data_IF_575045762098
#
_entry.id   IF_575045762098
#
_cell.length_a   1.000
_cell.length_b   1.000
_cell.length_c   1.000
_cell.angle_alpha   90.00
_cell.angle_beta   90.00
_cell.angle_gamma   90.00
#
_symmetry.space_group_name_H-M   'P 1'
#
loop_
_entity.id
_entity.type
_entity.pdbx_description
1 polymer ?
#
# COMPACT_ATOMS: atom_id res chain seq x y z
N UNK A 1 7.45 -16.50 -36.26
CA UNK A 1 7.22 -15.37 -34.80
C UNK A 1 7.59 -15.06 -33.77
N UNK A 2 8.80 -14.30 -33.41
CA UNK A 2 9.41 -14.45 -32.21
C UNK A 2 8.75 -13.85 -30.91
N UNK A 3 8.34 -14.24 -30.15
CA UNK A 3 7.96 -13.32 -28.85
C UNK A 3 8.33 -14.05 -27.44
N UNK A 4 9.95 -13.56 -27.15
CA UNK A 4 10.90 -13.79 -26.18
C UNK A 4 10.03 -13.88 -25.03
N UNK A 5 9.47 -12.25 -24.60
CA UNK A 5 8.58 -12.63 -23.13
C UNK A 5 7.66 -13.53 -22.62
N UNK A 6 6.42 -13.45 -24.10
CA UNK A 6 5.82 -14.21 -24.15
C UNK A 6 5.37 -15.71 -23.83
N UNK A 7 6.57 -15.94 -24.87
CA UNK A 7 6.83 -17.90 -24.46
C UNK A 7 7.75 -17.85 -23.22
N UNK A 8 8.76 -17.16 -22.91
CA UNK A 8 9.45 -17.19 -21.52
C UNK A 8 8.58 -17.50 -20.15
N UNK A 9 7.68 -16.34 -20.35
CA UNK A 9 6.29 -16.37 -18.84
C UNK A 9 5.61 -17.19 -18.98
N UNK A 10 5.36 -17.70 -20.52
CA UNK A 10 4.02 -19.22 -20.00
C UNK A 10 5.27 -20.47 -20.10
N UNK A 11 6.47 -20.41 -20.11
CA UNK A 11 7.23 -21.67 -20.00
C UNK A 11 7.64 -21.42 -18.14
N UNK A 12 7.66 -19.86 -17.86
CA UNK A 12 8.13 -19.98 -16.34
C UNK A 12 7.22 -20.35 -15.21
N UNK A 13 6.01 -20.04 -15.90
CA UNK A 13 4.69 -20.78 -14.88
C UNK A 13 4.18 -21.99 -14.75
N UNK A 14 4.51 -22.67 -16.01
CA UNK A 14 4.28 -24.01 -15.83
C UNK A 14 5.61 -24.86 -15.17
N UNK A 15 6.79 -24.48 -15.19
CA UNK A 15 7.97 -24.83 -14.44
C UNK A 15 8.09 -24.97 -13.19
N UNK A 16 8.28 -23.55 -12.62
CA UNK A 16 8.46 -23.11 -11.33
C UNK A 16 6.96 -22.89 -10.18
N UNK A 17 7.62 -23.01 -9.24
CA UNK A 17 6.75 -22.95 -7.71
C UNK A 17 7.10 -21.78 -7.24
N UNK A 18 6.51 -20.48 -7.55
CA UNK A 18 6.38 -19.14 -7.65
C UNK A 18 6.51 -18.92 -5.78
N UNK A 19 7.73 -18.66 -5.46
CA UNK A 19 7.92 -17.98 -3.78
C UNK A 19 7.94 -16.44 -4.32
N UNK A 20 8.15 -15.79 -5.02
CA UNK A 20 8.10 -14.19 -4.95
C UNK A 20 6.71 -13.84 -5.27
N UNK A 21 6.57 -12.64 -5.42
CA UNK A 21 5.51 -12.18 -5.73
C UNK A 21 5.17 -11.93 -7.24
N UNK A 22 3.92 -11.78 -7.98
CA UNK A 22 3.10 -11.44 -7.07
C UNK A 22 2.35 -12.52 -6.47
N UNK A 23 1.16 -11.92 -5.22
CA UNK A 23 0.53 -12.31 -4.05
C UNK A 23 -0.49 -13.82 -4.68
N UNK A 24 -0.92 -14.00 -5.86
CA UNK A 24 -1.59 -14.65 -6.86
C UNK A 24 -1.23 -16.04 -6.91
N UNK A 25 0.28 -16.19 -6.81
CA UNK A 25 1.36 -17.33 -7.08
C UNK A 25 1.09 -18.59 -8.37
N UNK A 26 0.32 -17.63 -9.18
CA UNK A 26 0.12 -18.64 -10.25
C UNK A 26 -1.42 -19.64 -10.19
N UNK A 27 -1.66 -18.92 -9.17
CA UNK A 27 -3.19 -19.73 -8.60
C UNK A 27 -3.72 -20.34 -9.45
N UNK A 28 -4.12 -21.34 -9.99
CA UNK A 28 -5.08 -22.13 -11.42
C UNK A 28 -6.61 -22.06 -10.55
N UNK A 29 -6.62 -21.40 -9.34
CA UNK A 29 -7.96 -21.53 -9.41
C UNK A 29 -8.69 -20.28 -9.03
N UNK A 30 -7.74 -19.45 -9.71
CA UNK A 30 -7.89 -17.81 -10.04
C UNK A 30 -9.53 -17.75 -10.52
N UNK A 31 -10.24 -16.64 -9.84
CA UNK A 31 -11.09 -16.04 -10.10
C UNK A 31 -11.77 -15.53 -11.64
N UNK A 32 -10.16 -15.40 -12.58
CA UNK A 32 -10.58 -14.70 -13.76
C UNK A 32 -10.45 -16.17 -14.96
N UNK A 33 -10.41 -17.32 -13.96
CA UNK A 33 -9.87 -19.00 -14.95
C UNK A 33 -11.37 -18.97 -15.50
N UNK A 34 -12.63 -18.35 -15.82
CA UNK A 34 -13.49 -18.56 -16.80
C UNK A 34 -14.13 -17.41 -17.12
N UNK A 35 -13.30 -16.17 -17.20
CA UNK A 35 -13.66 -14.83 -17.73
C UNK A 35 -12.67 -14.34 -18.80
N UNK A 36 -12.80 -14.20 -20.15
CA UNK A 36 -12.11 -13.40 -21.09
C UNK A 36 -11.82 -12.25 -20.52
N UNK A 37 -10.31 -11.95 -19.95
CA UNK A 37 -9.97 -10.78 -19.93
C UNK A 37 -10.08 -9.75 -20.40
N UNK A 38 -10.38 -9.35 -21.84
CA UNK A 38 -10.64 -8.66 -22.71
C UNK A 38 -12.30 -7.84 -22.52
N UNK A 39 -12.76 -8.54 -21.89
CA UNK A 39 -14.51 -8.22 -21.46
C UNK A 39 -14.18 -7.16 -19.99
N UNK A 40 -13.09 -6.91 -19.70
CA UNK A 40 -12.82 -6.57 -18.77
C UNK A 40 -11.96 -5.30 -18.48
N UNK A 41 -11.39 -4.85 -19.96
CA UNK A 41 -10.53 -3.87 -20.45
C UNK A 41 -11.45 -3.17 -20.64
N UNK A 42 -11.74 -1.94 -20.15
CA UNK A 42 -12.66 -0.88 -20.70
C UNK A 42 -11.49 0.22 -20.37
N UNK A 43 -12.58 1.29 -20.92
CA UNK A 43 -11.96 3.15 -20.17
C UNK A 43 -13.42 3.54 -19.44
N UNK A 44 -13.25 5.03 -19.28
CA UNK A 44 -14.38 6.09 -19.00
C UNK A 44 -15.52 5.80 -19.54
N UNK A 45 -16.14 5.00 -20.04
CA UNK A 45 -17.34 5.35 -20.94
C UNK A 45 -18.69 5.50 -20.12
N UNK A 46 -20.27 5.76 -20.84
CA UNK A 46 -20.86 5.71 -19.93
C UNK A 46 -21.29 4.50 -19.35
N UNK A 47 -21.99 4.82 -17.76
CA UNK A 47 -22.23 3.50 -16.93
C UNK A 47 -20.86 2.89 -16.63
N UNK A 48 -19.43 3.31 -16.40
CA UNK A 48 -18.36 2.53 -15.83
C UNK A 48 -17.64 3.66 -15.47
N UNK A 49 -17.71 4.71 -15.23
CA UNK A 49 -17.62 5.66 -14.26
C UNK A 49 -15.90 6.37 -14.04
N UNK A 50 -15.43 7.34 -13.70
CA UNK A 50 -14.06 7.81 -14.08
C UNK A 50 -13.42 7.48 -12.40
N UNK A 51 -11.85 7.22 -12.30
CA UNK A 51 -11.48 6.96 -11.20
C UNK A 51 -10.80 8.09 -10.53
N UNK A 52 -10.72 9.43 -11.25
CA UNK A 52 -10.54 10.99 -11.20
C UNK A 52 -11.79 11.76 -10.64
N UNK A 53 -12.62 11.05 -10.95
CA UNK A 53 -14.29 12.02 -11.29
C UNK A 53 -15.49 10.94 -10.59
N UNK A 54 -14.62 10.10 -9.72
CA UNK A 54 -15.50 9.05 -9.32
C UNK A 54 -16.70 9.16 -8.46
N UNK A 55 -18.11 8.71 -9.21
CA UNK A 55 -19.39 8.99 -8.51
C UNK A 55 -20.53 7.94 -9.02
N UNK A 56 -19.99 6.81 -9.45
CA UNK A 56 -20.75 5.82 -9.69
C UNK A 56 -19.72 4.23 -9.23
N UNK A 57 -20.08 3.23 -10.12
CA UNK A 57 -19.64 1.94 -9.97
C UNK A 57 -18.13 1.83 -9.51
N UNK A 58 -17.18 2.71 -9.60
CA UNK A 58 -16.06 3.02 -9.62
C UNK A 58 -15.77 3.07 -7.55
N UNK A 59 -16.60 4.36 -7.39
CA UNK A 59 -17.02 5.07 -6.36
C UNK A 59 -17.84 4.37 -4.88
N UNK A 60 -18.26 3.50 -5.93
CA UNK A 60 -19.00 2.65 -4.62
C UNK A 60 -18.27 1.18 -4.32
N UNK A 61 -17.17 0.49 -5.99
CA UNK A 61 -16.02 0.03 -4.71
C UNK A 61 -15.11 0.26 -4.04
N UNK A 62 -14.86 1.73 -4.03
CA UNK A 62 -13.79 2.17 -3.09
C UNK A 62 -14.34 2.57 -1.81
N UNK A 63 -15.33 2.98 -1.78
CA UNK A 63 -16.36 2.99 -0.40
C UNK A 63 -16.40 1.87 0.16
N UNK A 64 -16.67 0.68 -0.27
CA UNK A 64 -16.76 -1.04 -0.12
C UNK A 64 -15.74 -0.96 0.57
N UNK A 65 -14.55 -0.88 -0.53
CA UNK A 65 -12.97 -1.45 0.25
C UNK A 65 -12.38 -0.50 1.36
N UNK A 66 -12.89 0.92 1.50
CA UNK A 66 -12.82 1.70 2.81
C UNK A 66 -13.35 1.25 3.95
N UNK A 67 -14.73 1.08 3.48
CA UNK A 67 -15.43 0.44 4.63
C UNK A 67 -14.48 -1.17 5.22
N UNK A 68 -14.03 -2.04 4.66
CA UNK A 68 -13.63 -3.11 4.93
C UNK A 68 -11.94 -2.69 5.57
N UNK A 69 -11.28 -1.68 5.26
CA UNK A 69 -10.46 -1.13 5.70
C UNK A 69 -10.73 -0.48 7.22
N UNK A 70 -11.72 0.39 7.63
CA UNK A 70 -11.92 1.26 8.45
C UNK A 70 -11.36 2.50 7.85
N UNK A 71 -11.14 2.66 6.75
CA UNK A 71 -10.69 3.92 6.49
C UNK A 71 -11.88 5.05 6.35
N UNK A 72 -11.28 6.40 6.16
CA UNK A 72 -12.37 7.53 5.96
C UNK A 72 -12.57 7.04 3.75
N UNK A 73 -11.86 7.34 3.27
CA UNK A 73 -11.66 7.38 2.28
C UNK A 73 -10.89 6.04 1.46
N UNK A 74 -10.64 5.45 0.66
CA UNK A 74 -10.16 4.60 -0.12
C UNK A 74 -9.66 4.59 -1.68
N UNK A 75 -8.88 4.73 -2.11
CA UNK A 75 -8.44 5.19 -3.63
C UNK A 75 -8.00 3.92 -4.00
N UNK A 76 -7.86 3.47 -5.59
CA UNK A 76 -7.36 2.50 -6.48
C UNK A 76 -6.25 2.99 -7.01
N UNK A 77 -5.74 2.26 -6.31
CA UNK A 77 -4.08 2.63 -7.15
C UNK A 77 -3.32 1.56 -8.65
N UNK A 78 -3.72 1.77 -9.85
CA UNK A 78 -3.08 1.08 -11.22
C UNK A 78 -1.61 1.05 -11.64
N UNK A 79 -0.89 2.05 -11.20
CA UNK A 79 -0.05 2.33 -11.33
C UNK A 79 1.47 1.85 -9.64
N UNK A 80 0.48 0.59 -8.90
CA UNK A 80 1.31 0.29 -7.79
C UNK A 80 0.95 1.33 -6.26
N UNK A 81 1.70 1.00 -4.99
CA UNK A 81 2.52 1.85 -4.02
C UNK A 81 3.31 2.81 -4.49
N UNK A 82 3.73 3.04 -5.66
CA UNK A 82 5.05 4.04 -5.74
C UNK A 82 3.66 5.02 -6.33
N UNK A 83 2.35 4.74 -7.03
CA UNK A 83 1.85 6.53 -7.17
C UNK A 83 1.34 6.63 -6.13
N UNK A 84 0.97 5.87 -5.20
CA UNK A 84 0.59 6.66 -3.79
C UNK A 84 1.02 7.15 -2.89
N UNK A 85 2.81 6.75 -2.65
CA UNK A 85 3.71 7.35 -1.91
C UNK A 85 4.07 8.93 -2.71
N UNK A 86 4.28 8.96 -4.04
CA UNK A 86 4.69 10.30 -4.76
C UNK A 86 3.42 11.08 -4.66
N UNK A 87 1.73 10.76 -4.87
CA UNK A 87 1.13 11.47 -4.52
C UNK A 87 0.58 11.93 -3.31
N UNK A 88 1.23 11.30 -1.96
CA UNK A 88 0.94 11.56 -0.70
C UNK A 88 2.11 12.88 -0.38
N UNK A 89 2.88 12.52 -0.58
CA UNK A 89 4.04 13.06 -0.25
C UNK A 89 3.75 14.73 -1.10
N UNK A 90 3.25 14.61 -2.52
CA UNK A 90 3.28 15.95 -2.90
C UNK A 90 1.63 16.94 -2.87
N UNK A 91 1.18 15.96 -2.05
CA UNK A 91 -0.06 16.44 -1.53
C UNK A 91 0.75 17.40 0.37
N UNK A 92 0.93 16.47 0.76
CA UNK A 92 1.84 16.84 2.47
C UNK A 92 2.77 18.32 2.47
N UNK A 93 3.48 17.99 1.35
CA UNK A 93 5.11 18.73 0.98
C UNK A 93 4.95 19.61 0.04
N UNK A 94 5.80 21.12 0.29
CA UNK A 94 6.00 21.75 -0.41
C UNK A 94 7.38 21.82 -1.01
N UNK A 95 7.76 22.78 -1.78
CA UNK A 95 9.18 23.03 -1.66
C UNK A 95 9.90 23.82 -0.57
N UNK A 96 10.71 23.35 -0.15
CA UNK A 96 11.62 23.40 1.13
C UNK A 96 10.94 22.83 2.53
N UNK A 97 9.73 22.34 2.15
CA UNK A 97 9.48 21.55 3.52
C UNK A 97 9.94 20.88 4.51
N UNK A 98 10.40 20.88 5.25
CA UNK A 98 11.03 19.42 6.14
C UNK A 98 10.00 17.98 6.69
N UNK A 99 10.79 17.17 6.34
CA UNK A 99 9.82 15.97 6.75
C UNK A 99 10.97 15.17 7.02
N UNK A 100 9.98 14.43 8.29
CA UNK A 100 10.76 13.16 8.56
C UNK A 100 10.40 12.02 8.20
N UNK A 101 12.07 11.08 7.52
CA UNK A 101 11.56 10.47 6.66
C UNK A 101 12.59 8.87 7.45
N UNK A 102 12.01 7.87 7.15
CA UNK A 102 12.50 6.65 8.21
C UNK A 102 13.44 5.81 7.30
N UNK A 103 14.54 5.75 7.11
CA UNK A 103 15.54 5.57 6.71
C UNK A 103 15.75 4.26 5.80
N UNK A 104 15.01 3.78 6.01
CA UNK A 104 15.03 2.18 5.36
C UNK A 104 13.57 2.38 4.97
N UNK A 105 13.07 3.57 4.33
CA UNK A 105 12.06 3.80 3.72
C UNK A 105 12.10 3.21 1.99
N UNK A 106 11.26 3.19 1.03
CA UNK A 106 11.12 2.25 -0.07
C UNK A 106 11.53 3.37 -1.35
N UNK A 107 12.26 3.26 -2.08
CA UNK A 107 13.16 4.19 -3.33
C UNK A 107 11.94 5.19 -3.80
N UNK A 108 10.87 5.11 -3.74
CA UNK A 108 9.71 5.63 -4.07
C UNK A 108 9.84 7.09 -3.52
N UNK A 109 9.89 6.79 -2.14
CA UNK A 109 10.06 8.17 -1.20
C UNK A 109 11.02 8.80 -1.71
N UNK A 110 12.52 8.51 -1.67
CA UNK A 110 13.40 9.46 -2.67
C UNK A 110 13.03 10.18 -3.85
N UNK A 111 12.43 9.86 -4.73
CA UNK A 111 11.59 9.91 -5.70
C UNK A 111 10.73 11.41 -5.85
N UNK A 112 9.69 11.37 -4.71
CA UNK A 112 8.41 11.88 -3.97
C UNK A 112 9.57 12.93 -3.48
N UNK A 113 10.87 13.26 -2.87
CA UNK A 113 11.11 14.02 -2.37
C UNK A 113 12.26 14.87 -3.40
N UNK A 114 12.51 14.14 -4.84
CA UNK A 114 13.16 15.11 -5.37
C UNK A 114 11.90 15.75 -6.25
N UNK A 115 10.95 15.58 -6.33
CA UNK A 115 9.68 15.81 -7.21
C UNK A 115 9.40 17.16 -6.30
N UNK A 116 8.91 16.73 -4.84
CA UNK A 116 8.62 17.86 -4.42
C UNK A 116 9.25 19.20 -3.48
N UNK A 117 10.29 18.84 -3.70
CA UNK A 117 11.68 19.70 -3.27
C UNK A 117 11.71 20.32 -1.99
N UNK A 118 10.68 18.69 -1.07
CA UNK A 118 11.14 18.87 0.50
C UNK A 118 12.78 18.12 0.87
N UNK A 119 12.51 19.00 2.36
CA UNK A 119 13.92 18.58 3.12
C UNK A 119 13.91 17.21 4.07
N UNK A 120 14.65 16.42 3.96
CA UNK A 120 14.87 14.91 4.21
C UNK A 120 15.09 15.11 5.90
N UNK A 121 14.53 15.23 6.92
CA UNK A 121 15.27 14.79 8.21
C UNK A 121 14.98 13.45 8.28
N UNK A 122 16.20 12.42 8.28
CA UNK A 122 16.22 10.89 8.61
C UNK A 122 15.83 10.64 9.90
N UNK A 123 15.14 9.47 10.31
CA UNK A 123 15.10 8.95 11.12
C UNK A 123 15.70 7.35 11.30
N UNK A 124 16.54 6.97 11.83
CA UNK A 124 16.89 5.65 11.63
C UNK A 124 16.29 4.96 12.48
N UNK A 125 16.20 3.30 12.10
CA UNK A 125 15.33 2.54 12.65
C UNK A 125 16.39 1.91 13.61
N UNK A 126 15.65 0.76 14.18
CA UNK A 126 16.76 -0.35 15.16
C UNK A 126 17.20 -1.23 14.29
N UNK A 127 18.10 -1.95 14.19
CA UNK A 127 18.82 -2.98 13.54
C UNK A 127 19.08 -3.78 14.36
N UNK A 128 18.30 -5.25 13.95
CA UNK A 128 18.80 -6.12 15.00
C UNK A 128 20.59 -7.29 14.74
N UNK A 129 20.85 -7.03 13.11
CA UNK A 129 22.06 -7.37 12.81
C UNK A 129 22.47 -5.74 11.30
N UNK A 130 23.24 -6.60 11.05
CA UNK A 130 23.72 -6.09 9.47
C UNK A 130 22.47 -5.86 8.39
N UNK A 131 21.95 -7.12 8.83
CA UNK A 131 21.08 -7.22 7.10
C UNK A 131 19.58 -7.27 7.80
N UNK A 132 19.29 -7.00 9.41
CA UNK A 132 17.72 -7.26 9.25
C UNK A 132 17.53 -6.08 10.18
N UNK A 133 16.72 -5.02 9.42
CA UNK A 133 16.11 -3.66 9.66
C UNK A 133 15.21 -3.57 10.72
N UNK A 134 14.65 -2.92 11.81
CA UNK A 134 13.67 -3.61 12.48
C UNK A 134 12.63 -2.24 12.92
N UNK A 135 11.76 -2.16 13.90
CA UNK A 135 10.80 -1.11 13.68
C UNK A 135 11.57 0.10 13.90
N UNK A 136 11.02 1.35 13.77
CA UNK A 136 11.21 2.78 13.83
C UNK A 136 10.98 3.12 15.16
N UNK A 137 11.71 3.05 16.61
CA UNK A 137 11.64 3.29 17.67
C UNK A 137 11.20 4.99 17.81
N UNK A 138 10.33 4.87 18.61
CA UNK A 138 9.23 6.26 19.13
C UNK A 138 10.58 7.11 19.73
N UNK A 139 11.05 6.73 20.48
CA UNK A 139 12.35 7.82 20.98
C UNK A 139 13.01 8.26 20.36
N UNK A 140 13.60 8.05 19.16
CA UNK A 140 13.97 8.51 17.62
C UNK A 140 13.43 9.50 16.84
N UNK A 141 11.83 9.35 17.07
CA UNK A 141 11.08 9.78 16.74
C UNK A 141 10.59 11.13 17.34
N UNK A 142 10.78 10.97 18.98
CA UNK A 142 10.44 12.03 19.42
C UNK A 142 11.30 13.01 19.24
N UNK A 143 12.60 12.37 20.01
CA UNK A 143 13.95 13.55 20.02
C UNK A 143 14.44 14.22 17.98
N UNK A 144 14.11 14.13 16.92
CA UNK A 144 14.03 14.17 15.60
C UNK A 144 12.82 15.46 15.67
N UNK A 145 11.76 15.13 16.82
CA UNK A 145 10.20 16.37 16.69
C UNK A 145 10.97 17.46 17.61
N UNK A 146 12.15 17.28 18.51
CA UNK A 146 12.44 18.36 19.41
C UNK A 146 13.28 18.86 18.97
N UNK A 147 14.43 18.36 17.77
CA UNK A 147 15.13 18.73 17.50
C UNK A 147 14.67 19.53 15.95
N UNK A 148 13.39 19.55 15.33
CA UNK A 148 12.62 19.93 14.29
C UNK A 148 11.32 20.23 14.45
N UNK A 149 10.80 21.10 15.06
CA UNK A 149 10.04 21.36 15.33
C UNK A 149 8.81 21.74 14.30
N UNK A 150 9.68 22.14 13.30
CA UNK A 150 8.77 22.64 11.88
C UNK A 150 8.58 21.87 11.12
N UNK A 151 8.86 20.39 11.03
CA UNK A 151 8.53 18.93 9.95
C UNK A 151 7.32 19.43 10.03
N UNK A 152 6.85 18.95 8.82
CA UNK A 152 5.26 18.91 8.07
C UNK A 152 5.07 17.62 8.31
N UNK A 153 5.41 16.27 8.23
CA UNK A 153 5.10 14.87 8.90
C UNK A 153 6.24 14.02 8.75
N UNK A 154 6.00 12.97 9.05
CA UNK A 154 6.76 11.60 9.10
C UNK A 154 6.07 10.79 7.74
N UNK A 155 7.28 10.42 7.22
CA UNK A 155 7.03 8.61 5.99
C UNK A 155 7.86 7.98 6.62
N UNK A 156 7.32 7.11 7.20
CA UNK A 156 7.79 5.63 7.29
C UNK A 156 7.24 4.36 7.09
N UNK A 157 8.11 2.87 7.22
CA UNK A 157 7.89 1.86 6.50
C UNK A 157 6.98 1.60 7.47
N UNK A 158 5.87 0.29 7.78
CA UNK A 158 5.33 -0.98 8.38
C UNK A 158 4.41 -1.52 8.15
N UNK A 159 4.79 -2.66 7.98
CA UNK A 159 5.82 -3.27 8.14
C UNK A 159 6.87 -3.53 7.40
N UNK A 160 8.28 -3.91 7.93
CA UNK A 160 9.29 -3.77 7.29
C UNK A 160 9.66 -4.34 6.30
N UNK A 161 10.58 -4.51 5.67
CA UNK A 161 10.54 -5.48 4.75
C UNK A 161 10.95 -7.15 5.06
N UNK A 162 11.18 -7.25 6.16
CA UNK A 162 11.17 -8.82 6.74
C UNK A 162 10.20 -8.81 7.93
N UNK A 163 9.69 -7.84 7.58
CA UNK A 163 7.97 -8.46 8.35
C UNK A 163 7.81 -7.70 9.70
N UNK A 164 8.81 -6.78 9.94
CA UNK A 164 8.55 -6.27 10.90
C UNK A 164 7.60 -5.00 11.48
N UNK A 165 6.88 -4.73 12.15
CA UNK A 165 6.13 -3.64 12.91
C UNK A 165 6.30 -2.84 13.62
N UNK A 166 6.19 -1.30 13.52
CA UNK A 166 6.54 -0.01 14.58
C UNK A 166 5.23 0.05 15.42
N UNK A 167 5.93 0.33 16.60
CA UNK A 167 4.63 1.05 17.42
C UNK A 167 3.83 2.36 17.06
N UNK A 168 3.20 1.78 16.12
CA UNK A 168 2.33 3.26 14.88
C UNK A 168 1.35 3.54 16.31
N UNK A 169 0.70 3.28 17.05
CA UNK A 169 -0.37 3.95 17.86
C UNK A 169 0.46 5.14 18.58
N UNK A 170 1.64 4.90 19.53
CA UNK A 170 2.39 5.85 20.07
C UNK A 170 3.29 6.60 18.95
N UNK A 171 3.53 6.80 17.64
CA UNK A 171 4.24 7.51 17.10
C UNK A 171 2.90 8.30 16.28
N UNK A 172 1.99 7.90 16.42
CA UNK A 172 0.81 8.78 16.01
C UNK A 172 0.66 9.91 17.29
N UNK A 173 0.40 9.35 18.53
CA UNK A 173 0.26 10.02 19.48
C UNK A 173 1.66 11.80 19.09
N UNK A 174 2.74 11.01 18.96
CA UNK A 174 3.38 12.13 18.63
C UNK A 174 3.36 13.07 17.61
N UNK A 175 2.68 12.71 16.45
CA UNK A 175 2.48 13.04 14.96
C UNK A 175 0.79 13.96 15.16
N UNK A 176 0.48 14.24 16.04
CA UNK A 176 -1.37 14.44 16.77
C UNK A 176 -1.31 15.41 15.73
N UNK A 177 -0.75 16.87 15.44
CA UNK A 177 -0.08 17.89 15.07
C UNK A 177 0.38 18.30 13.81
N UNK A 178 0.86 16.87 13.20
CA UNK A 178 1.49 16.46 12.08
C UNK A 178 1.01 15.61 10.94
N UNK A 179 1.36 15.70 9.70
CA UNK A 179 0.94 14.05 8.99
C UNK A 179 2.19 13.28 9.23
N UNK A 180 0.95 11.65 9.59
CA UNK A 180 2.09 10.83 9.54
C UNK A 180 1.36 9.93 7.99
N UNK A 181 2.16 9.07 7.50
CA UNK A 181 2.18 8.62 6.29
C UNK A 181 3.29 7.36 6.54
N UNK A 182 2.34 6.01 6.47
CA UNK A 182 3.11 4.73 6.62
C UNK A 182 2.50 4.28 5.11
N UNK A 183 4.04 3.56 5.14
CA UNK A 183 4.33 3.15 3.22
C UNK A 183 3.78 1.20 4.23
N UNK A 184 2.73 0.74 4.09
CA UNK A 184 2.45 -0.51 4.45
C UNK A 184 1.68 -1.55 3.44
N UNK A 185 2.66 -1.37 2.33
CA UNK A 185 2.58 -1.87 1.39
C UNK A 185 2.65 -3.58 1.81
N UNK A 186 3.48 -4.16 2.44
CA UNK A 186 3.35 -5.34 2.85
C UNK A 186 2.65 -5.59 4.09
N UNK A 187 1.54 -4.74 4.16
CA UNK A 187 0.52 -4.85 5.32
C UNK A 187 -1.21 -5.09 4.96
N UNK A 188 -1.44 -5.55 3.10
CA UNK A 188 -2.39 -5.83 3.32
C UNK A 188 -3.49 -6.31 3.31
N UNK A 189 -2.57 -7.39 4.38
CA UNK A 189 -3.79 -8.79 4.64
C UNK A 189 -3.60 -7.96 6.10
N UNK A 190 -3.23 -7.04 6.91
CA UNK A 190 -3.51 -7.04 8.31
C UNK A 190 -5.16 -6.84 8.78
N UNK A 191 -5.96 -6.76 7.79
CA UNK A 191 -7.63 -6.58 8.32
C UNK A 191 -8.08 -7.95 8.11
N UNK A 192 -7.69 -9.16 7.32
CA UNK A 192 -8.33 -10.32 7.01
C UNK A 192 -8.67 -10.85 8.13
N UNK A 193 -7.82 -11.10 9.42
CA UNK A 193 -7.74 -11.90 10.44
C UNK A 193 -7.13 -10.89 11.70
N UNK A 194 -7.87 -11.43 13.00
CA UNK A 194 -6.98 -11.23 14.10
C UNK A 194 -5.82 -11.28 14.45
N UNK A 195 -5.14 -12.68 14.05
CA UNK A 195 -4.14 -13.09 14.47
C UNK A 195 -2.73 -11.79 13.48
N UNK A 196 -3.19 -11.66 12.77
CA UNK A 196 -2.64 -10.33 11.94
C UNK A 196 -2.21 -9.25 12.85
N UNK A 197 -1.07 -8.24 12.77
CA UNK A 197 -1.35 -6.73 13.54
C UNK A 197 -2.15 -6.16 13.07
N UNK A 198 -2.91 -5.10 13.84
CA UNK A 198 -3.45 -4.36 13.76
C UNK A 198 -3.13 -3.31 12.35
N UNK A 199 -3.76 -3.02 11.16
CA UNK A 199 -2.94 -1.98 10.32
C UNK A 199 -2.88 -0.97 10.88
N UNK A 200 -1.89 0.07 10.40
CA UNK A 200 -2.19 1.31 10.50
C UNK A 200 -3.00 2.32 10.63
N UNK A 201 -3.79 2.00 9.90
CA UNK A 201 -5.61 2.82 9.64
C UNK A 201 -5.83 3.01 10.86
N UNK A 202 -6.23 1.84 11.35
CA UNK A 202 -6.46 2.17 12.65
C UNK A 202 -5.99 1.97 13.84
N UNK A 203 -4.57 2.52 13.97
CA UNK A 203 -3.92 3.11 14.61
C UNK A 203 -3.14 4.39 14.64
N UNK A 204 -4.30 5.53 13.81
CA UNK A 204 -4.07 6.81 13.65
C UNK A 204 -2.90 7.44 13.13
N UNK A 205 -2.69 5.96 11.82
CA UNK A 205 -2.12 7.06 11.00
C UNK A 205 -2.82 8.14 9.63
N UNK A 206 -2.26 9.56 9.05
CA UNK A 206 -3.09 10.15 8.23
C UNK A 206 -3.27 9.34 6.84
N UNK A 207 -2.23 8.68 6.32
CA UNK A 207 -2.45 7.92 4.96
C UNK A 207 -1.79 6.81 5.25
N UNK A 208 -1.55 6.26 4.35
CA UNK A 208 -1.96 4.97 4.61
C UNK A 208 -1.52 4.05 3.41
N UNK A 209 -0.78 3.47 2.43
CA UNK A 209 -0.66 3.13 1.26
C UNK A 209 -0.65 1.19 1.18
N UNK A 210 -1.56 0.43 1.23
CA UNK A 210 -1.10 -1.01 0.70
C UNK A 210 -0.61 -1.48 -0.81
N UNK A 211 0.09 -2.66 -1.13
CA UNK A 211 0.02 -3.20 -2.35
C UNK A 211 -0.68 -4.54 -1.79
N UNK A 212 -1.44 -3.97 -2.71
CA UNK A 212 -2.43 -5.61 -2.59
C UNK A 212 -2.04 -6.63 -2.79
N UNK A 213 -0.89 -6.75 -4.13
CA UNK A 213 -0.05 -7.63 -5.19
C UNK A 213 0.83 -8.20 -4.32
N UNK A 214 1.51 -7.91 -2.99
CA UNK A 214 2.53 -8.59 -2.42
C UNK A 214 1.65 -9.29 -1.69
N UNK A 215 1.09 -9.09 -0.37
CA UNK A 215 0.13 -10.36 -0.02
C UNK A 215 -1.35 -10.51 -0.19
N UNK A 216 -2.10 -10.09 -1.23
CA UNK A 216 -2.96 -10.80 -1.77
C UNK A 216 -3.05 -11.00 -3.16
N UNK A 217 -4.11 -11.56 -3.25
CA UNK A 217 -4.12 -12.69 -4.99
C UNK A 217 -4.47 -12.14 -6.00
N UNK A 218 -4.03 -10.51 -5.85
CA UNK A 218 -4.18 -9.63 -7.17
C UNK A 218 -3.04 -9.30 -8.11
N UNK A 219 -3.27 -8.56 -9.61
CA UNK A 219 -2.40 -8.82 -10.55
C UNK A 219 -1.24 -7.58 -10.04
N UNK A 220 -0.24 -7.45 -10.48
CA UNK A 220 0.49 -6.82 -10.25
C UNK A 220 0.32 -5.01 -10.27
N UNK A 221 0.83 -4.49 -9.76
CA UNK A 221 0.48 -2.95 -9.66
C UNK A 221 -0.61 -2.55 -8.66
N UNK A 222 -1.82 -3.83 -8.85
CA UNK A 222 -3.07 -3.20 -7.86
C UNK A 222 -2.11 -2.80 -6.19
N UNK A 223 -3.01 -1.88 -6.27
CA UNK A 223 -2.59 -1.33 -4.92
C UNK A 223 -3.33 -0.37 -4.19
N UNK A 224 -3.55 0.16 -3.07
CA UNK A 224 -4.73 1.34 -2.44
C UNK A 224 -3.67 2.43 -1.56
N UNK A 225 -4.31 3.04 -1.73
CA UNK A 225 -4.22 4.94 -0.84
C UNK A 225 -5.48 4.58 0.17
N UNK A 226 -5.05 4.82 1.63
CA UNK A 226 -6.22 5.50 2.46
C UNK A 226 -5.92 6.60 2.76
N UNK A 227 -6.87 7.72 3.07
CA UNK A 227 -6.98 8.29 4.06
C UNK A 227 -7.70 7.96 5.02
N UNK A 228 -7.13 8.24 5.93
CA UNK A 228 -7.78 8.04 7.44
C UNK A 228 -7.85 8.92 8.59
N UNK A 229 -7.51 10.13 8.09
CA UNK A 229 -8.15 11.60 8.93
C UNK A 229 -8.37 12.90 7.84
N UNK A 230 -8.92 13.40 8.50
CA UNK A 230 -9.56 14.65 7.87
C UNK A 230 -8.40 15.83 7.86
N UNK A 231 -7.52 15.78 8.03
CA UNK A 231 -6.15 16.62 8.06
C UNK A 231 -5.83 16.82 6.45
N UNK A 232 -6.22 15.38 5.88
CA UNK A 232 -6.20 15.43 4.27
C UNK A 232 -6.81 15.88 3.40
N UNK A 233 -6.60 16.75 2.34
CA UNK A 233 -7.36 17.51 1.34
C UNK A 233 -7.40 16.39 0.34
N UNK A 234 -9.18 15.84 -0.03
CA UNK A 234 -9.05 15.02 -1.06
C UNK A 234 -8.93 15.29 -2.24
N UNK A 235 -9.01 16.63 -2.68
CA UNK A 235 -8.88 17.14 -3.90
C UNK A 235 -7.71 17.31 -4.41
N UNK A 236 -7.03 17.57 -3.65
CA UNK A 236 -5.31 17.53 -3.96
C UNK A 236 -4.78 16.29 -4.08
N UNK A 237 -4.77 15.09 -3.31
CA UNK A 237 -4.34 14.35 -3.46
C UNK A 237 -5.04 13.87 -4.68
N UNK A 238 -6.54 13.72 -4.90
CA UNK A 238 -7.10 13.52 -6.49
C UNK A 238 -6.05 14.43 -7.42
N UNK A 239 -5.76 15.55 -7.55
CA UNK A 239 -4.80 15.85 -8.30
C UNK A 239 -3.53 15.46 -8.45
N UNK A 240 -2.64 15.51 -7.71
CA UNK A 240 -1.58 14.84 -7.43
C UNK A 240 -1.20 13.16 -8.37
N UNK A 241 -2.68 12.65 -7.60
CA UNK A 241 -2.46 11.13 -8.16
C UNK A 241 -2.97 11.31 -10.17
N UNK A 242 -3.23 11.95 -10.61
CA UNK A 242 -3.58 12.31 -11.58
C UNK A 242 -2.03 12.52 -13.06
N UNK A 243 -0.91 13.68 -11.55
CA UNK A 243 -0.06 13.74 -12.61
C UNK A 243 1.25 12.21 -12.34
N UNK A 244 0.30 11.50 -11.20
CA UNK A 244 1.48 9.78 -11.24
C UNK A 244 1.22 8.50 -11.30
N UNK A 245 -0.37 8.79 -12.19
CA UNK A 245 -0.84 7.68 -12.60
C UNK A 245 -1.37 8.13 -14.23
N UNK A 246 -1.56 6.82 -14.81
CA UNK A 246 -1.94 7.10 -16.18
C UNK A 246 -3.35 7.72 -16.18
N UNK A 247 -3.80 8.60 -17.32
CA UNK A 247 -5.27 9.16 -17.86
C UNK A 247 -6.26 7.68 -17.95
N UNK A 248 -5.81 6.65 -18.47
CA UNK A 248 -6.50 5.60 -18.60
C UNK A 248 -6.49 4.89 -17.57
N UNK A 249 -6.90 4.68 -16.40
CA UNK A 249 -6.27 4.00 -15.34
C UNK A 249 -6.72 1.91 -15.85
N UNK A 250 -6.59 1.20 -15.58
CA UNK A 250 -6.58 -0.28 -15.92
C UNK A 250 -7.99 -0.66 -15.01
N UNK A 251 -9.67 -0.67 -16.29
CA UNK A 251 -10.41 -1.27 -15.08
C UNK A 251 -10.50 -3.11 -14.94
N UNK A 252 -9.22 -3.43 -15.24
CA UNK A 252 -8.95 -5.16 -15.41
C UNK A 252 -8.50 -5.20 -13.61
N UNK A 253 -7.43 -4.09 -13.38
CA UNK A 253 -6.95 -3.94 -12.16
C UNK A 253 -8.24 -3.57 -11.23
N UNK A 254 -8.57 -2.62 -11.53
CA UNK A 254 -9.79 -1.97 -10.78
C UNK A 254 -11.03 -3.42 -10.28
N UNK A 255 -11.38 -3.74 -11.09
CA UNK A 255 -12.56 -4.94 -11.06
C UNK A 255 -11.37 -6.10 -10.33
N UNK A 256 -10.30 -6.35 -10.52
CA UNK A 256 -9.71 -7.52 -9.64
C UNK A 256 -9.15 -7.17 -8.41
N UNK A 257 -9.33 -5.72 -7.81
CA UNK A 257 -8.99 -5.19 -6.36
C UNK A 257 -10.32 -5.65 -5.64
N UNK A 258 -11.75 -5.13 -6.26
CA UNK A 258 -12.95 -5.00 -6.06
C UNK A 258 -13.09 -6.58 -5.67
N UNK A 259 -13.28 -7.89 -6.71
CA UNK A 259 -13.14 -8.80 -6.70
C UNK A 259 -12.88 -9.54 -5.69
N UNK A 260 -11.67 -9.22 -5.09
CA UNK A 260 -10.51 -10.02 -4.36
C UNK A 260 -11.23 -9.41 -2.67
N UNK A 261 -11.52 -8.19 -2.58
CA UNK A 261 -12.50 -7.58 -1.32
C UNK A 261 -13.28 -8.65 -1.38
N UNK A 262 -14.26 -8.29 -1.85
CA UNK A 262 -15.68 -9.37 -2.33
C UNK A 262 -15.09 -10.87 -1.26
N UNK A 263 -14.24 -11.51 -2.38
CA UNK A 263 -13.62 -12.57 -2.41
C UNK A 263 -13.18 -12.75 -0.51
N UNK A 264 -12.54 -11.98 -0.07
CA UNK A 264 -11.87 -12.07 1.24
C UNK A 264 -13.19 -12.20 2.07
N UNK A 265 -13.72 -11.17 2.25
CA UNK A 265 -15.36 -10.78 2.99
C UNK A 265 -16.23 -11.93 2.97
N UNK A 266 -16.24 -12.45 1.49
CA UNK A 266 -17.32 -13.85 2.11
C UNK A 266 -16.49 -14.82 2.31
N UNK A 267 -15.61 -15.47 2.47
CA UNK A 267 -14.60 -16.22 2.99
C UNK A 267 -14.52 -16.03 4.05
N UNK A 268 -15.11 -17.25 5.35
CA UNK A 268 -14.44 -17.22 6.64
C UNK A 268 -13.11 -18.44 5.83
N UNK A 269 -12.08 -17.31 6.20
CA UNK A 269 -10.53 -18.17 6.04
C UNK A 269 -10.46 -18.66 7.37
N UNK A 270 -10.69 -19.83 7.53
CA UNK A 270 -10.22 -20.46 8.48
C UNK A 270 -8.62 -20.74 7.89
N UNK A 271 -7.47 -19.88 8.83
CA UNK A 271 -6.49 -20.13 8.54
C UNK A 271 -6.29 -21.07 9.48
N UNK A 272 -6.32 -22.65 8.93
CA UNK A 272 -5.33 -23.61 9.39
C UNK A 272 -4.08 -23.78 9.31
N UNK A 273 -3.39 -22.41 10.51
CA UNK A 273 -2.13 -22.93 10.16
C UNK A 273 -1.47 -24.47 10.12
N UNK A 274 -0.52 -24.42 9.62
CA UNK A 274 0.11 -25.84 9.54
C UNK A 274 1.22 -25.60 10.68
N UNK A 275 0.91 -26.60 11.60
CA UNK A 275 1.39 -26.43 12.90
C UNK A 275 3.33 -26.42 12.54
N UNK A 276 3.93 -26.47 11.42
CA UNK A 276 4.73 -25.85 11.06
C UNK A 276 5.31 -24.42 11.27
N UNK A 277 4.70 -23.94 11.19
CA UNK A 277 4.77 -21.88 11.40
C UNK A 277 4.50 -21.64 12.66
N UNK A 278 4.11 -22.62 13.55
CA UNK A 278 3.95 -22.14 15.08
C UNK A 278 5.48 -22.42 15.81
N UNK A 279 5.95 -23.70 14.78
CA UNK A 279 7.16 -23.75 15.53
C UNK A 279 8.88 -22.77 15.09
N UNK A 280 8.08 -22.18 13.81
CA UNK A 280 9.55 -21.45 13.15
C UNK A 280 9.35 -20.12 13.71
N UNK A 281 8.57 -19.82 14.37
CA UNK A 281 8.06 -18.41 15.23
C UNK A 281 8.45 -18.62 16.78
N UNK A 282 8.70 -20.05 16.77
CA UNK A 282 9.57 -20.05 17.96
C UNK A 282 11.18 -20.49 18.54
N UNK A 283 11.38 -19.94 16.93
CA UNK A 283 13.07 -20.56 16.47
C UNK A 283 13.86 -18.93 16.15
N UNK A 284 12.46 -18.02 16.13
CA UNK A 284 13.80 -16.44 15.49
C UNK A 284 13.09 -15.43 16.87
#
# INVERSE_FOLDING_TARGET
>A
MKMPLYNKLINYSKQNIPFHMPGHKFDKTNIFKDINLFNLDATEVTDLDNLYEANGVIKDAMDLMASFYGAKETIFLTNGSTAGILSSLMTVCKPNDKILVARNCHYSVWNALILTGAIPIYVTPNYYNEYLTGELDFKSVKRALEKYPDVVGLIMVSPTYDGIVSDIAQIAKLMKHKILIVDEAHGAHFNINSVFPTSSINLGADIVIHSMHKTLPTLTQCALLHICSSKINYTDLIQNLRLTQTSSPSYLFMANMDYIRNYITNQEFSFSYPIIFQEFIMFL
#
